data_IF_443854335377
#
_entry.id   IF_443854335377
#
_cell.length_a   1.000
_cell.length_b   1.000
_cell.length_c   1.000
_cell.angle_alpha   90.00
_cell.angle_beta   90.00
_cell.angle_gamma   90.00
#
_symmetry.space_group_name_H-M   'P 1'
#
loop_
_entity.id
_entity.type
_entity.pdbx_description
1 polymer ?
#
# COMPACT_ATOMS: atom_id res chain seq x y z
N UNK A 1 5.36 0.71 -0.40
CA UNK A 1 5.05 2.30 -1.21
C UNK A 1 5.50 2.44 -2.70
N UNK A 2 6.78 1.54 -2.93
CA UNK A 2 7.19 1.78 -3.89
C UNK A 2 6.37 1.20 -5.02
N UNK A 3 5.24 0.40 -4.94
CA UNK A 3 4.57 -0.72 -5.29
C UNK A 3 3.27 0.50 -5.64
N UNK A 4 2.57 1.09 -4.91
CA UNK A 4 1.61 1.80 -4.72
C UNK A 4 2.07 3.06 -6.41
N UNK A 5 2.98 3.45 -6.02
CA UNK A 5 3.43 4.31 -6.65
C UNK A 5 3.97 4.14 -8.33
N UNK A 6 4.24 3.01 -8.41
CA UNK A 6 4.66 2.13 -9.70
C UNK A 6 3.20 1.84 -10.43
N UNK A 7 2.31 1.43 -9.69
CA UNK A 7 0.84 1.01 -10.29
C UNK A 7 0.32 1.79 -10.51
N UNK A 8 0.25 3.07 -9.50
CA UNK A 8 -0.34 4.35 -9.83
C UNK A 8 -0.03 4.83 -11.21
N UNK A 9 1.65 5.48 -11.49
CA UNK A 9 2.07 5.65 -12.97
C UNK A 9 1.55 5.01 -13.93
N UNK A 10 1.39 3.65 -13.55
CA UNK A 10 1.39 2.41 -14.81
C UNK A 10 -0.17 2.97 -15.27
N UNK A 11 -1.49 2.91 -14.05
CA UNK A 11 -2.47 3.48 -14.42
C UNK A 11 -2.57 4.72 -15.08
N UNK A 12 -2.07 6.05 -14.25
CA UNK A 12 -1.89 7.08 -15.18
C UNK A 12 -1.35 7.13 -16.20
N UNK A 13 -0.71 6.23 -16.80
CA UNK A 13 0.04 6.16 -18.23
C UNK A 13 -1.01 5.63 -19.22
N UNK A 14 -1.59 5.01 -18.87
CA UNK A 14 -2.64 3.96 -19.89
C UNK A 14 -4.32 5.13 -20.01
N UNK A 15 -4.16 6.31 -19.38
CA UNK A 15 -5.30 7.20 -18.76
C UNK A 15 -6.67 6.71 -18.43
N UNK A 16 -6.57 5.54 -17.54
CA UNK A 16 -7.85 5.28 -17.30
C UNK A 16 -8.51 5.71 -16.59
N UNK A 17 -9.93 5.90 -16.30
CA UNK A 17 -11.02 6.68 -16.07
C UNK A 17 -10.39 6.86 -14.35
N UNK A 18 -10.51 7.70 -13.80
CA UNK A 18 -9.39 8.13 -12.06
C UNK A 18 -10.44 7.21 -11.70
N UNK A 19 -11.69 7.11 -11.73
CA UNK A 19 -12.85 6.29 -10.21
C UNK A 19 -12.26 5.11 -10.66
N UNK A 20 -11.86 4.18 -11.73
CA UNK A 20 -11.73 3.13 -12.11
C UNK A 20 -10.06 3.02 -11.66
N UNK A 21 -9.41 3.82 -12.01
CA UNK A 21 -8.04 3.49 -10.92
C UNK A 21 -7.66 3.61 -10.05
N UNK A 22 -8.58 4.50 -9.29
CA UNK A 22 -8.77 4.80 -7.80
C UNK A 22 -9.30 3.46 -7.28
N UNK A 23 -10.26 3.24 -7.98
CA UNK A 23 -10.94 1.76 -7.42
C UNK A 23 -10.05 0.50 -7.48
N UNK A 24 -9.41 0.60 -8.45
CA UNK A 24 -8.50 -0.56 -8.94
C UNK A 24 -6.93 -0.46 -7.85
N UNK A 25 -6.50 0.41 -7.99
CA UNK A 25 -5.40 0.92 -6.50
C UNK A 25 -5.78 0.79 -5.32
N UNK A 26 -7.14 0.87 -4.49
CA UNK A 26 -7.38 1.07 -3.62
C UNK A 26 -8.00 -1.09 -3.07
N UNK A 27 -8.65 -1.30 -4.30
CA UNK A 27 -8.47 -2.92 -4.41
C UNK A 27 -7.09 -3.83 -4.19
N UNK A 28 -5.97 -3.58 -4.72
CA UNK A 28 -4.68 -4.18 -4.68
C UNK A 28 -4.03 -3.57 -3.60
N UNK A 29 -4.28 -2.51 -3.19
CA UNK A 29 -3.53 -2.13 -1.69
C UNK A 29 -4.29 -3.06 -0.28
N UNK A 30 -5.68 -2.70 -0.87
CA UNK A 30 -6.45 -3.74 0.61
C UNK A 30 -6.26 -5.08 0.53
N UNK A 31 -6.04 -5.67 -1.13
CA UNK A 31 -5.69 -7.12 -1.19
C UNK A 31 -3.82 -7.65 -0.85
N UNK A 32 -3.33 -6.40 -0.83
CA UNK A 32 -1.63 -6.45 -0.41
C UNK A 32 -1.54 -6.25 1.17
N UNK A 33 -2.34 -5.86 1.75
CA UNK A 33 -2.55 -5.93 3.37
C UNK A 33 -2.92 -6.42 3.52
N UNK A 34 -3.77 -6.94 3.34
CA UNK A 34 -4.49 -8.58 3.64
C UNK A 34 -3.63 -9.53 3.64
N UNK A 35 -3.33 -9.82 2.65
CA UNK A 35 -1.93 -10.72 2.36
C UNK A 35 -0.98 -10.78 3.06
N UNK A 36 -0.39 -9.98 3.18
CA UNK A 36 0.82 -8.81 4.30
C UNK A 36 0.59 -9.59 5.87
N UNK A 37 -0.60 -9.06 6.19
CA UNK A 37 -0.98 -9.35 7.64
C UNK A 37 -1.78 -10.89 7.41
N UNK A 38 -2.07 -11.62 6.70
CA UNK A 38 -2.64 -12.92 6.72
C UNK A 38 -1.27 -14.25 6.71
N UNK A 39 -0.29 -13.78 5.91
CA UNK A 39 0.83 -14.26 5.43
C UNK A 39 2.07 -14.08 5.72
N UNK A 40 1.90 -13.11 6.89
CA UNK A 40 3.00 -12.44 8.17
C UNK A 40 4.24 -13.29 8.07
N UNK A 41 3.71 -14.80 8.51
CA UNK A 41 4.62 -15.74 8.87
C UNK A 41 5.36 -16.28 7.84
N UNK A 42 5.04 -16.06 6.46
CA UNK A 42 6.26 -16.69 5.52
C UNK A 42 7.14 -15.75 5.27
N UNK A 43 8.30 -16.38 5.06
CA UNK A 43 10.02 -15.41 4.98
C UNK A 43 10.10 -15.67 3.24
N UNK A 44 9.25 -14.56 2.97
CA UNK A 44 9.64 -14.62 1.39
C UNK A 44 11.02 -13.48 1.11
N UNK A 45 11.71 -14.22 0.59
CA UNK A 45 13.16 -13.80 0.13
C UNK A 45 14.18 -13.64 1.51
N UNK A 46 13.78 -14.37 2.75
CA UNK A 46 14.12 -14.36 3.88
C UNK A 46 14.38 -12.75 4.51
N UNK A 47 13.49 -12.45 4.53
CA UNK A 47 13.29 -11.23 4.61
C UNK A 47 12.03 -11.31 5.26
N UNK A 48 11.91 -10.84 6.92
CA UNK A 48 10.48 -10.68 7.64
C UNK A 48 9.76 -9.69 6.73
N UNK A 49 8.26 -9.79 6.89
CA UNK A 49 7.22 -9.53 5.84
C UNK A 49 7.12 -8.05 6.82
N UNK A 50 6.30 -6.84 5.92
CA UNK A 50 6.61 -5.04 5.94
C UNK A 50 5.67 -5.31 7.28
N UNK A 51 4.59 -6.00 7.78
CA UNK A 51 3.53 -5.85 8.62
C UNK A 51 4.38 -6.73 10.13
N UNK A 52 5.36 -7.73 10.28
CA UNK A 52 6.14 -7.73 11.16
C UNK A 52 7.13 -7.03 11.68
N UNK A 53 7.77 -6.24 10.96
CA UNK A 53 8.74 -5.56 11.20
C UNK A 53 7.35 -4.16 11.69
N UNK A 54 6.24 -3.62 10.98
CA UNK A 54 5.68 -2.44 11.74
C UNK A 54 5.69 -2.97 13.01
N UNK A 55 5.07 -4.56 12.86
CA UNK A 55 5.00 -4.69 14.93
C UNK A 55 6.12 -4.78 15.80
N UNK A 56 7.21 -5.20 15.39
CA UNK A 56 8.52 -4.83 15.91
C UNK A 56 8.92 -2.93 16.57
N UNK A 57 8.60 -2.36 15.43
CA UNK A 57 8.69 -0.94 15.91
C UNK A 57 7.47 -0.35 17.10
N UNK A 58 6.56 -0.85 17.25
CA UNK A 58 5.75 -0.69 18.16
C UNK A 58 5.71 -1.30 19.65
N UNK A 59 6.37 -2.97 19.06
CA UNK A 59 6.86 -2.77 20.79
C UNK A 59 8.58 -2.39 21.06
N UNK A 60 9.12 -1.83 19.92
CA UNK A 60 10.38 -0.67 20.62
C UNK A 60 9.70 0.10 21.19
N UNK A 61 8.82 1.33 20.91
CA UNK A 61 8.22 2.10 21.69
C UNK A 61 7.07 1.88 22.34
N UNK A 62 7.11 1.09 23.19
CA UNK A 62 5.97 0.31 24.14
C UNK A 62 4.46 0.36 23.71
N UNK A 63 3.88 0.32 22.44
CA UNK A 63 2.87 0.27 21.78
C UNK A 63 2.03 -0.83 21.94
N UNK A 64 0.76 -0.90 21.72
CA UNK A 64 0.01 -1.83 21.58
C UNK A 64 -0.07 -2.16 20.74
N UNK A 65 0.05 -3.85 20.45
CA UNK A 65 -0.60 -4.11 19.12
C UNK A 65 -1.61 -5.14 18.89
N UNK A 66 -2.52 -5.00 20.02
CA UNK A 66 -3.57 -5.12 19.56
C UNK A 66 -4.40 -4.61 18.08
N UNK A 67 -4.00 -3.72 17.90
CA UNK A 67 -5.13 -3.16 16.77
C UNK A 67 -3.69 -2.80 15.76
N UNK A 68 -2.45 -3.61 15.62
CA UNK A 68 -1.68 -3.32 14.71
C UNK A 68 -2.00 -3.97 13.01
N UNK A 69 -2.88 -4.75 13.31
CA UNK A 69 -3.00 -5.39 11.97
C UNK A 69 -3.85 -4.50 10.97
N UNK A 70 -5.22 -3.24 11.92
CA UNK A 70 -6.02 -2.37 11.30
C UNK A 70 -5.13 -1.22 10.66
N UNK A 71 -4.42 -1.09 11.89
CA UNK A 71 -3.57 0.19 11.57
C UNK A 71 -2.93 0.34 10.59
N UNK A 72 -1.91 -0.72 10.27
CA UNK A 72 -0.88 -0.93 9.25
C UNK A 72 -1.90 -1.10 7.97
N UNK A 73 -2.73 -1.59 7.92
CA UNK A 73 -3.96 -2.14 6.77
C UNK A 73 -4.36 -0.42 6.32
N UNK A 74 -4.84 0.44 7.10
CA UNK A 74 -5.24 1.61 7.23
C UNK A 74 -4.19 2.57 6.98
N UNK A 75 -2.85 2.78 7.22
CA UNK A 75 -2.09 3.60 6.83
C UNK A 75 -1.87 3.09 5.44
N UNK A 76 -1.38 1.84 4.97
CA UNK A 76 -1.17 1.50 3.63
C UNK A 76 -1.75 2.18 2.55
N UNK A 77 -3.16 1.62 3.04
CA UNK A 77 -4.14 2.37 1.99
C UNK A 77 -4.47 3.81 1.94
N UNK A 78 -4.38 4.86 3.20
CA UNK A 78 -3.93 6.07 2.76
C UNK A 78 -3.09 6.40 2.59
N UNK A 79 -1.67 6.40 2.57
CA UNK A 79 -0.51 6.59 1.80
C UNK A 79 -0.28 6.12 0.57
N UNK A 80 -0.66 4.51 0.45
CA UNK A 80 -0.91 4.38 -0.60
C UNK A 80 -1.45 5.07 -1.98
N UNK A 81 -3.22 5.24 -1.19
CA UNK A 81 -3.71 6.28 -2.56
C UNK A 81 -3.34 7.73 -2.92
N UNK A 82 -2.81 8.26 -1.26
CA UNK A 82 -2.35 9.42 -1.86
C UNK A 82 -0.78 9.48 -2.60
N UNK A 83 0.17 8.75 -2.68
CA UNK A 83 1.02 8.27 -3.35
C UNK A 83 1.25 7.95 -4.27
N UNK A 84 -0.09 6.79 -4.70
CA UNK A 84 -0.32 6.43 -6.31
C UNK A 84 -0.76 6.95 -6.70
N UNK A 85 -1.82 7.79 -6.21
CA UNK A 85 -3.33 8.54 -6.75
C UNK A 85 -2.71 10.21 -7.27
N UNK A 86 -1.94 10.53 -6.56
CA UNK A 86 -0.98 11.63 -6.56
C UNK A 86 0.29 11.27 -8.09
N UNK A 87 0.72 10.22 -8.25
CA UNK A 87 1.47 9.71 -9.47
C UNK A 87 0.73 9.77 -10.50
N UNK A 88 -0.86 8.79 -10.16
CA UNK A 88 -1.56 8.99 -11.51
C UNK A 88 -1.91 10.14 -11.68
N UNK A 89 -2.19 11.35 -11.39
CA UNK A 89 -2.60 12.57 -11.25
C UNK A 89 -1.47 13.23 -12.41
N UNK A 90 -0.41 13.40 -11.74
CA UNK A 90 0.31 13.97 -12.34
C UNK A 90 1.39 13.17 -14.00
N UNK A 91 1.28 11.84 -13.58
CA UNK A 91 1.49 10.73 -15.01
C UNK A 91 0.11 11.47 -16.69
N UNK A 92 -0.73 11.32 -15.50
CA UNK A 92 -1.83 11.77 -16.57
C UNK A 92 -1.86 13.35 -17.35
N UNK A 93 -1.38 14.35 -16.63
CA UNK A 93 -1.37 15.82 -16.70
C UNK A 93 -0.10 16.04 -17.58
N UNK A 94 1.08 14.91 -17.51
CA UNK A 94 1.89 15.15 -18.24
C UNK A 94 1.71 14.16 -19.79
N UNK A 95 0.71 13.52 -19.71
CA UNK A 95 0.71 12.80 -20.76
C UNK A 95 -0.38 13.39 -22.38
N UNK A 96 -0.93 14.77 -21.16
CA UNK A 96 -1.84 15.22 -22.18
C UNK A 96 -3.33 14.63 -22.29
#
# INVERSE_FOLDING_TARGET
MLFAIALGALLGYFALDPILALSVLAAVLVAKGVFEVRYSHLKVFNRPSPFLHYCQNLMERDEEISHAAFSYLLQLVIFGLLAGGGIYALVRLLRG
#
